data_IF_760711142903
#
_entry.id   IF_760711142903
#
_cell.length_a   1.000
_cell.length_b   1.000
_cell.length_c   1.000
_cell.angle_alpha   90.00
_cell.angle_beta   90.00
_cell.angle_gamma   90.00
#
_symmetry.space_group_name_H-M   'P 1'
#
loop_
_entity.id
_entity.type
_entity.pdbx_description
1 polymer ?
#
# COMPACT_ATOMS: atom_id res chain seq x y z
N UNK A 1 3.61 30.95 50.35
CA UNK A 1 4.65 30.96 50.34
C UNK A 1 4.72 31.62 48.95
N UNK A 2 4.86 33.26 48.57
CA UNK A 2 5.15 34.14 49.30
C UNK A 2 3.93 34.99 48.30
N UNK A 3 3.02 35.82 50.26
CA UNK A 3 3.55 37.38 50.20
C UNK A 3 3.70 38.40 49.58
N UNK A 4 3.62 39.60 49.15
CA UNK A 4 2.22 40.66 50.07
C UNK A 4 2.69 41.72 49.97
N UNK A 5 1.42 42.71 50.18
CA UNK A 5 1.52 44.26 50.05
C UNK A 5 2.21 45.21 49.77
N UNK A 6 1.37 46.31 49.15
CA UNK A 6 2.35 47.52 49.02
C UNK A 6 1.38 48.15 48.25
N UNK A 7 0.69 49.80 48.08
CA UNK A 7 0.54 51.10 49.25
C UNK A 7 1.91 51.40 49.26
N UNK A 8 2.19 52.72 49.51
CA UNK A 8 1.61 53.93 49.06
C UNK A 8 2.14 55.02 48.01
N UNK A 9 1.72 56.09 47.98
CA UNK A 9 1.06 57.21 48.35
C UNK A 9 0.40 58.15 47.48
N UNK A 10 -0.09 59.41 48.24
CA UNK A 10 -0.64 60.30 47.15
C UNK A 10 0.67 61.31 47.57
N UNK A 11 0.53 62.58 46.65
CA UNK A 11 1.66 64.05 46.71
C UNK A 11 0.61 64.97 46.26
N UNK A 12 -0.25 66.01 46.32
CA UNK A 12 -0.62 67.19 45.73
C UNK A 12 0.83 67.96 45.04
N UNK A 13 0.56 68.53 43.99
CA UNK A 13 1.30 69.50 43.67
C UNK A 13 0.89 70.19 42.32
N UNK A 14 -0.16 71.46 43.54
CA UNK A 14 -0.96 72.65 42.29
C UNK A 14 0.35 73.51 41.76
N UNK A 15 0.25 73.80 40.39
CA UNK A 15 0.99 74.31 39.44
C UNK A 15 0.16 74.93 38.10
N UNK A 16 -0.69 76.11 38.78
CA UNK A 16 -1.07 76.60 37.32
C UNK A 16 -0.20 77.50 36.67
N UNK A 17 0.27 77.22 36.23
CA UNK A 17 1.29 78.12 34.81
C UNK A 17 0.42 78.29 33.75
N UNK A 18 -0.02 79.86 33.69
CA UNK A 18 -0.38 79.53 31.95
C UNK A 18 0.68 79.82 30.78
N UNK A 19 0.73 78.78 30.59
CA UNK A 19 1.34 78.46 29.05
C UNK A 19 0.63 78.94 27.83
N UNK A 20 1.41 80.00 27.04
CA UNK A 20 0.25 80.51 26.02
C UNK A 20 0.34 79.66 25.14
N UNK A 21 -1.04 79.12 24.71
CA UNK A 21 -2.16 78.13 23.80
C UNK A 21 -1.14 78.08 22.58
N UNK A 22 -0.09 77.46 22.50
CA UNK A 22 0.50 76.79 21.46
C UNK A 22 -0.44 75.94 20.49
N UNK A 23 -1.05 76.69 19.56
CA UNK A 23 -2.16 75.96 18.69
C UNK A 23 -1.39 74.57 18.15
N UNK A 24 -2.30 73.52 18.02
CA UNK A 24 -1.90 72.44 17.77
C UNK A 24 -1.34 72.14 16.87
N UNK A 25 -0.60 72.03 16.07
CA UNK A 25 -0.70 72.32 14.37
C UNK A 25 -0.37 70.23 14.67
N UNK A 26 -1.62 69.94 13.68
CA UNK A 26 -2.29 68.88 13.24
C UNK A 26 -1.51 67.90 12.51
N UNK A 27 -1.06 67.43 13.45
CA UNK A 27 0.33 66.07 13.06
C UNK A 27 -0.52 65.17 11.56
N UNK A 28 0.27 65.63 10.39
CA UNK A 28 -0.20 64.83 9.71
C UNK A 28 -0.25 62.99 9.72
N UNK A 29 -1.25 62.92 9.74
CA UNK A 29 -1.32 61.07 9.95
C UNK A 29 -0.11 60.40 9.45
N UNK A 30 1.08 60.08 9.97
CA UNK A 30 2.61 59.13 10.02
C UNK A 30 1.62 57.85 9.06
N UNK A 31 2.25 58.26 7.79
CA UNK A 31 1.84 57.07 6.26
C UNK A 31 2.41 55.48 7.08
N UNK A 32 1.61 55.13 7.31
CA UNK A 32 2.16 53.18 7.87
C UNK A 32 3.21 52.85 7.13
N UNK A 33 4.48 52.95 7.76
CA UNK A 33 5.33 52.22 6.54
C UNK A 33 4.92 50.34 6.37
N UNK A 34 4.55 50.10 4.60
CA UNK A 34 4.43 48.85 4.69
C UNK A 34 5.21 47.54 4.81
N UNK A 35 4.56 46.70 5.66
CA UNK A 35 5.30 45.50 6.09
C UNK A 35 5.69 44.21 4.70
N UNK A 36 6.21 43.67 4.52
CA UNK A 36 6.65 43.03 4.05
C UNK A 36 6.67 41.18 4.97
N UNK A 37 6.08 39.77 3.96
CA UNK A 37 6.14 39.05 4.71
C UNK A 37 6.86 38.11 3.26
N UNK A 38 7.56 37.10 3.83
CA UNK A 38 8.52 35.84 3.00
C UNK A 38 7.52 34.66 2.73
N UNK A 39 6.96 34.63 1.77
CA UNK A 39 6.41 33.09 1.21
C UNK A 39 6.61 31.93 1.27
N UNK A 40 8.51 32.00 1.44
CA UNK A 40 8.77 31.11 1.69
C UNK A 40 9.26 30.47 3.26
N UNK A 41 10.00 31.41 3.26
CA UNK A 41 10.51 31.37 5.13
C UNK A 41 10.12 31.88 6.31
N UNK A 42 8.49 33.14 5.51
CA UNK A 42 7.47 32.99 6.76
C UNK A 42 8.47 34.99 7.37
N UNK A 43 9.79 34.78 7.67
CA UNK A 43 10.23 36.30 7.89
C UNK A 43 9.51 37.70 7.35
N UNK A 44 9.30 38.19 8.62
CA UNK A 44 8.94 39.63 8.64
C UNK A 44 9.81 40.92 8.40
N UNK A 45 9.40 41.90 7.58
CA UNK A 45 10.64 42.79 8.00
C UNK A 45 9.60 44.32 7.09
N UNK A 46 9.78 45.57 7.75
CA UNK A 46 9.76 46.49 7.08
C UNK A 46 10.25 46.97 5.88
N UNK A 47 9.32 47.99 4.92
CA UNK A 47 10.10 48.60 4.20
C UNK A 47 11.04 49.74 4.00
N UNK A 48 12.25 49.42 3.47
CA UNK A 48 13.20 50.67 3.81
C UNK A 48 12.83 51.87 2.50
N UNK A 49 13.06 52.67 3.05
CA UNK A 49 12.80 54.13 2.70
C UNK A 49 13.96 54.12 1.35
N UNK A 50 13.20 54.14 0.14
CA UNK A 50 14.76 54.53 -0.74
C UNK A 50 14.33 55.80 -1.08
N UNK A 51 15.80 56.43 -1.12
CA UNK A 51 16.20 57.70 -1.51
C UNK A 51 15.89 58.30 -2.56
N UNK A 52 14.89 58.66 -3.15
CA UNK A 52 14.81 59.28 -4.45
C UNK A 52 15.74 60.86 -4.28
N UNK A 53 15.98 60.91 -5.62
CA UNK A 53 16.31 61.98 -5.98
C UNK A 53 15.41 63.29 -5.76
N UNK A 54 15.02 64.37 -5.31
CA UNK A 54 14.24 65.47 -5.08
C UNK A 54 12.91 65.51 -5.93
N UNK A 55 12.30 65.06 -5.03
CA UNK A 55 10.81 66.20 -5.15
C UNK A 55 9.49 65.11 -5.25
N UNK A 56 9.71 63.79 -5.58
CA UNK A 56 8.69 62.73 -5.82
C UNK A 56 8.38 62.09 -4.91
N UNK A 57 7.07 61.75 -4.93
CA UNK A 57 5.93 61.04 -3.88
C UNK A 57 7.24 59.96 -3.19
N UNK A 58 7.19 59.31 -2.00
CA UNK A 58 7.47 58.25 -1.17
C UNK A 58 7.68 57.02 -1.69
N UNK A 59 8.13 55.91 -2.35
CA UNK A 59 7.76 54.99 -3.07
C UNK A 59 8.51 54.01 -1.98
N UNK A 60 7.95 53.29 -1.50
CA UNK A 60 8.86 52.05 -0.86
C UNK A 60 8.92 50.82 -2.14
N UNK A 61 10.78 50.35 -2.09
CA UNK A 61 10.99 49.66 -3.13
C UNK A 61 10.93 48.36 -2.64
N UNK A 62 10.09 47.79 -3.17
CA UNK A 62 9.73 46.29 -2.74
C UNK A 62 11.54 45.28 -2.99
N UNK A 63 11.92 44.70 -2.69
CA UNK A 63 13.25 44.24 -2.50
C UNK A 63 13.31 43.00 -3.67
N UNK A 64 14.22 42.90 -4.48
CA UNK A 64 14.51 41.84 -5.18
C UNK A 64 14.62 40.09 -4.62
N UNK A 65 15.15 40.67 -3.10
CA UNK A 65 15.96 38.93 -2.33
C UNK A 65 15.04 39.34 -0.87
N UNK A 66 14.68 38.14 -0.30
CA UNK A 66 14.12 37.92 0.83
C UNK A 66 15.29 37.93 2.00
N UNK A 67 15.56 39.04 3.17
CA UNK A 67 16.83 39.42 3.83
C UNK A 67 16.56 37.89 4.91
N UNK A 68 15.58 37.36 4.98
CA UNK A 68 15.72 36.08 6.09
C UNK A 68 16.15 34.74 5.64
N UNK A 69 15.86 34.87 3.92
CA UNK A 69 16.43 33.17 3.49
C UNK A 69 17.32 33.42 1.85
N UNK A 70 17.33 34.87 1.27
CA UNK A 70 18.02 35.23 0.04
C UNK A 70 17.36 34.89 -1.00
N UNK A 71 16.36 34.29 -0.83
CA UNK A 71 15.22 33.66 -1.91
C UNK A 71 14.61 35.07 -2.69
N UNK A 72 14.60 34.54 -3.86
CA UNK A 72 13.89 35.77 -4.99
C UNK A 72 12.44 34.92 -5.61
N UNK A 73 12.25 34.13 -4.55
CA UNK A 73 10.43 33.94 -4.92
C UNK A 73 9.84 34.54 -3.24
N UNK A 74 9.82 35.28 -2.66
CA UNK A 74 9.46 35.22 -1.71
C UNK A 74 8.44 36.39 -1.89
N UNK A 75 8.06 36.68 -2.75
CA UNK A 75 6.82 37.51 -3.04
C UNK A 75 5.67 37.11 -4.16
N UNK A 76 6.52 35.66 -4.84
CA UNK A 76 5.35 35.18 -5.77
C UNK A 76 4.65 34.47 -5.04
N UNK A 77 3.68 34.72 -6.34
CA UNK A 77 2.05 33.92 -5.40
C UNK A 77 1.96 32.84 -6.13
N UNK A 78 2.78 32.37 -7.02
CA UNK A 78 2.88 30.70 -7.98
C UNK A 78 3.30 29.69 -6.82
N UNK A 79 4.64 30.31 -5.94
CA UNK A 79 4.93 29.77 -5.27
C UNK A 79 4.60 28.43 -4.35
N UNK A 80 4.58 27.12 -4.22
CA UNK A 80 4.61 26.02 -3.97
C UNK A 80 5.10 25.54 -2.99
N UNK A 81 4.93 24.95 -1.68
CA UNK A 81 5.91 24.11 -0.41
C UNK A 81 6.09 22.40 -1.24
N UNK A 82 6.50 21.92 -1.45
CA UNK A 82 6.67 21.00 -2.58
C UNK A 82 7.71 20.03 -1.34
N UNK A 83 7.11 18.53 -1.51
CA UNK A 83 7.66 17.61 -0.49
C UNK A 83 8.46 16.46 -1.15
N UNK A 84 9.16 15.90 -1.12
CA UNK A 84 9.27 14.40 -1.85
C UNK A 84 9.18 13.40 -1.05
N UNK A 85 8.19 12.93 -1.59
CA UNK A 85 7.51 11.50 -0.86
C UNK A 85 8.63 10.37 -0.98
N UNK A 86 9.80 10.67 -1.62
CA UNK A 86 10.63 9.70 -1.47
C UNK A 86 11.87 10.07 -0.69
N UNK A 87 12.15 10.91 0.02
CA UNK A 87 13.09 11.08 0.70
C UNK A 87 12.99 12.01 1.86
N UNK A 88 11.48 12.93 1.74
CA UNK A 88 11.02 13.59 2.21
C UNK A 88 11.26 15.15 2.86
N UNK A 89 12.95 15.33 1.92
CA UNK A 89 13.20 16.74 1.29
C UNK A 89 11.86 17.70 0.85
N UNK A 90 12.02 18.60 1.18
CA UNK A 90 10.75 20.08 1.13
C UNK A 90 11.69 21.44 0.30
N UNK A 91 10.86 21.78 -0.35
CA UNK A 91 11.44 23.05 -1.61
C UNK A 91 10.42 23.96 -1.36
N UNK A 92 10.82 24.92 -2.12
CA UNK A 92 9.46 25.64 -2.49
C UNK A 92 9.98 25.93 -4.52
N UNK A 93 9.04 25.52 -4.77
CA UNK A 93 8.95 26.41 -6.52
C UNK A 93 7.89 26.63 -6.81
N UNK A 94 7.49 27.40 -8.02
CA UNK A 94 6.79 28.06 -8.61
C UNK A 94 6.46 26.85 -9.70
N UNK A 95 7.13 25.85 -10.45
CA UNK A 95 6.78 25.35 -11.39
C UNK A 95 6.64 23.87 -10.92
N UNK A 96 6.43 23.04 -11.52
CA UNK A 96 6.56 21.21 -11.27
C UNK A 96 8.03 21.04 -11.85
N UNK A 97 8.60 20.69 -10.75
CA UNK A 97 10.08 20.27 -11.03
C UNK A 97 10.06 18.54 -11.44
N UNK A 98 11.25 18.60 -12.87
CA UNK A 98 11.12 17.26 -13.22
C UNK A 98 11.95 16.39 -12.33
N UNK A 99 12.34 16.92 -11.13
CA UNK A 99 12.98 15.88 -10.20
C UNK A 99 13.50 16.34 -8.96
N UNK A 100 13.48 15.50 -7.74
CA UNK A 100 13.65 16.11 -6.83
C UNK A 100 15.25 17.25 -6.74
N UNK A 101 14.76 18.07 -6.11
CA UNK A 101 16.39 18.89 -5.99
C UNK A 101 17.95 18.04 -4.77
N UNK A 102 17.35 17.35 -3.90
CA UNK A 102 18.06 16.22 -3.05
C UNK A 102 18.10 14.63 -3.14
N UNK A 103 17.16 14.45 -4.01
CA UNK A 103 17.46 13.14 -4.27
C UNK A 103 17.96 12.97 -5.91
N UNK A 104 17.68 13.54 -6.60
CA UNK A 104 17.49 13.77 -7.67
C UNK A 104 16.33 12.56 -8.72
N UNK A 105 15.47 12.13 -8.11
CA UNK A 105 14.50 11.04 -8.59
C UNK A 105 13.46 12.27 -9.42
N UNK A 106 13.20 11.40 -10.45
CA UNK A 106 11.78 12.08 -11.33
C UNK A 106 10.58 11.98 -10.62
N UNK A 107 10.22 10.57 -9.40
CA UNK A 107 9.03 10.21 -9.29
C UNK A 107 9.04 11.01 -7.50
N UNK A 108 9.07 12.23 -7.62
CA UNK A 108 9.43 12.61 -6.07
C UNK A 108 7.78 12.74 -5.50
N UNK A 109 6.68 13.09 -6.07
CA UNK A 109 5.17 13.30 -5.97
C UNK A 109 4.72 12.05 -5.93
N UNK A 110 5.59 10.80 -6.16
CA UNK A 110 4.94 8.98 -5.90
C UNK A 110 5.60 8.68 -4.54
N UNK A 111 4.88 8.24 -3.77
CA UNK A 111 5.18 7.24 -2.50
C UNK A 111 6.55 6.14 -2.91
N UNK A 112 7.00 5.92 -2.57
CA UNK A 112 8.14 4.30 -2.01
C UNK A 112 6.51 3.66 -1.85
N UNK A 113 7.01 2.74 -3.02
CA UNK A 113 6.23 1.48 -2.92
C UNK A 113 6.99 0.03 -2.64
N UNK A 114 7.38 -0.26 -1.57
CA UNK A 114 8.29 -0.94 -1.18
C UNK A 114 7.91 -2.60 -1.25
N UNK A 115 7.87 -3.30 -1.56
CA UNK A 115 7.90 -4.76 -1.43
C UNK A 115 9.04 -5.07 -1.08
N UNK A 116 8.15 -6.45 0.21
CA UNK A 116 9.09 -7.61 1.08
C UNK A 116 8.85 -8.66 0.80
N UNK A 117 9.63 -9.51 0.91
CA UNK A 117 9.48 -10.78 0.33
C UNK A 117 9.35 -11.72 2.23
N UNK A 118 8.07 -12.76 2.00
CA UNK A 118 8.04 -12.67 3.76
C UNK A 118 8.62 -14.72 3.69
N UNK A 119 9.34 -14.77 2.49
CA UNK A 119 10.42 -16.07 2.65
C UNK A 119 11.94 -15.97 2.47
N UNK A 120 12.33 -14.50 2.34
CA UNK A 120 13.60 -14.65 2.10
C UNK A 120 13.95 -12.95 2.44
N UNK A 121 12.99 -12.16 3.43
CA UNK A 121 13.00 -10.74 3.96
C UNK A 121 13.34 -9.67 3.18
N UNK A 122 14.14 -10.08 1.51
CA UNK A 122 14.43 -8.94 0.96
C UNK A 122 13.61 -8.48 0.79
N UNK A 123 13.90 -7.05 0.67
CA UNK A 123 12.86 -5.83 0.33
C UNK A 123 13.65 -4.56 -0.40
N UNK A 124 12.91 -4.41 -1.94
CA UNK A 124 13.02 -3.55 -2.65
C UNK A 124 12.22 -2.83 -3.46
N UNK A 125 12.02 -1.57 -4.14
CA UNK A 125 11.04 -0.69 -4.42
C UNK A 125 10.69 -1.35 -6.05
N UNK A 126 8.89 -1.32 -5.88
CA UNK A 126 8.94 -1.48 -7.67
C UNK A 126 9.26 -0.51 -8.38
N UNK A 127 9.38 -0.57 -9.91
CA UNK A 127 9.53 0.31 -10.61
C UNK A 127 8.05 0.33 -11.48
N UNK A 128 6.77 -0.26 -11.31
CA UNK A 128 6.15 -0.10 -11.92
C UNK A 128 4.73 -0.24 -10.92
N UNK A 129 3.48 -0.03 -11.00
CA UNK A 129 2.57 -0.57 -10.14
C UNK A 129 1.95 -1.75 -10.28
N UNK A 130 2.48 -2.97 -11.22
CA UNK A 130 1.82 -4.29 -11.57
C UNK A 130 2.64 -4.53 -10.41
N UNK A 131 2.20 -5.38 -9.45
CA UNK A 131 3.21 -6.32 -8.70
C UNK A 131 4.14 -7.16 -9.26
N UNK A 132 4.88 -7.64 -9.18
CA UNK A 132 6.21 -8.19 -9.33
C UNK A 132 5.88 -9.86 -9.42
N UNK A 133 5.69 -10.72 -10.28
CA UNK A 133 5.17 -11.80 -10.46
C UNK A 133 6.73 -12.40 -9.71
N UNK A 134 7.93 -12.77 -9.08
CA UNK A 134 8.67 -13.43 -8.63
C UNK A 134 9.81 -12.02 -7.54
N UNK A 135 9.91 -13.13 -6.89
CA UNK A 135 10.99 -11.99 -5.99
C UNK A 135 12.37 -12.19 -6.86
N UNK A 136 13.06 -11.05 -6.74
CA UNK A 136 14.32 -10.65 -7.66
C UNK A 136 15.79 -11.60 -6.96
N UNK A 137 15.32 -11.43 -5.38
CA UNK A 137 16.70 -12.36 -4.41
C UNK A 137 16.42 -13.91 -4.90
N UNK A 138 15.07 -14.47 -4.34
CA UNK A 138 15.15 -15.79 -3.73
C UNK A 138 14.28 -16.78 -5.31
N UNK A 139 13.53 -15.73 -6.00
CA UNK A 139 12.35 -15.82 -7.62
C UNK A 139 11.36 -16.51 -7.60
N UNK A 140 11.23 -16.60 -6.03
CA UNK A 140 9.84 -17.49 -5.34
C UNK A 140 8.77 -16.57 -6.59
N UNK A 141 7.85 -17.14 -6.93
CA UNK A 141 6.61 -16.68 -7.32
C UNK A 141 5.48 -15.77 -6.85
N UNK A 142 5.38 -16.07 -5.02
CA UNK A 142 4.57 -16.09 -4.36
C UNK A 142 4.98 -15.33 -3.03
N UNK A 143 5.96 -14.47 -3.58
CA UNK A 143 6.71 -13.77 -1.86
C UNK A 143 6.04 -12.92 -1.56
N UNK A 144 4.67 -12.96 -1.81
CA UNK A 144 3.54 -11.88 -1.18
C UNK A 144 2.68 -12.72 -0.05
N UNK A 145 2.73 -13.65 -0.50
CA UNK A 145 1.74 -14.51 0.94
C UNK A 145 2.08 -14.70 1.99
N UNK A 146 1.55 -15.12 2.53
CA UNK A 146 1.40 -15.04 4.29
C UNK A 146 2.67 -16.40 4.45
N UNK A 147 3.12 -15.95 5.34
CA UNK A 147 4.06 -17.55 5.71
C UNK A 147 4.14 -17.89 7.09
N UNK A 148 4.64 -19.13 7.52
CA UNK A 148 4.63 -19.35 9.13
C UNK A 148 6.32 -19.67 8.71
N UNK A 149 6.48 -19.32 10.10
CA UNK A 149 7.82 -19.89 10.28
C UNK A 149 7.81 -21.27 11.10
N UNK A 150 8.58 -22.09 10.75
CA UNK A 150 8.59 -24.03 11.21
C UNK A 150 10.38 -24.16 11.14
N UNK A 151 10.90 -25.00 12.41
CA UNK A 151 11.56 -26.12 12.89
C UNK A 151 11.90 -26.92 11.89
N UNK A 152 12.76 -27.44 11.55
CA UNK A 152 12.49 -28.75 10.98
C UNK A 152 13.08 -29.98 11.99
N UNK A 153 12.33 -30.85 12.58
CA UNK A 153 12.70 -31.85 13.28
C UNK A 153 13.92 -32.39 13.34
N UNK A 154 14.29 -32.70 11.93
CA UNK A 154 15.22 -33.45 11.79
C UNK A 154 16.45 -32.74 11.72
N UNK A 155 17.05 -31.55 11.90
CA UNK A 155 17.94 -30.67 11.67
C UNK A 155 18.14 -29.60 12.47
N UNK A 156 16.78 -28.96 13.07
CA UNK A 156 16.47 -27.52 13.61
C UNK A 156 16.79 -26.70 13.03
N UNK A 157 16.96 -26.26 11.54
CA UNK A 157 16.99 -25.09 10.59
C UNK A 157 15.67 -25.05 10.57
N UNK A 158 15.23 -23.50 10.84
CA UNK A 158 14.48 -22.50 10.42
C UNK A 158 13.94 -21.71 9.20
N UNK A 159 13.13 -22.01 9.12
CA UNK A 159 12.56 -21.65 7.89
C UNK A 159 11.26 -21.05 7.77
N UNK A 160 10.98 -20.49 6.78
CA UNK A 160 9.47 -19.60 5.94
C UNK A 160 8.65 -20.83 5.51
N UNK A 161 7.74 -20.49 5.42
CA UNK A 161 6.74 -22.08 4.76
C UNK A 161 5.22 -21.25 4.21
N UNK A 162 4.48 -21.47 3.45
CA UNK A 162 3.56 -21.18 3.12
C UNK A 162 3.00 -21.99 4.07
N UNK A 163 1.74 -21.09 4.98
CA UNK A 163 0.28 -21.85 5.66
C UNK A 163 -0.39 -22.68 4.37
N UNK A 164 -0.70 -23.51 5.21
CA UNK A 164 -1.18 -25.21 4.08
C UNK A 164 -0.91 -25.42 3.34
N UNK A 165 0.59 -25.81 3.18
CA UNK A 165 1.29 -26.36 2.05
C UNK A 165 2.58 -26.75 2.38
N UNK A 166 2.56 -28.01 2.36
CA UNK A 166 3.88 -28.86 2.18
C UNK A 166 5.11 -28.31 1.83
N UNK A 167 6.30 -28.41 3.14
CA UNK A 167 7.25 -27.60 2.61
C UNK A 167 8.47 -28.83 2.79
N UNK A 168 9.38 -28.80 1.84
CA UNK A 168 10.35 -29.77 2.39
C UNK A 168 12.03 -28.33 3.58
N UNK A 169 12.23 -28.83 4.01
CA UNK A 169 13.58 -28.42 4.84
C UNK A 169 14.55 -27.53 3.89
N UNK A 170 15.08 -26.60 3.55
CA UNK A 170 15.64 -26.23 3.09
C UNK A 170 17.65 -26.88 3.10
N UNK A 171 17.49 -27.04 4.14
CA UNK A 171 19.11 -27.68 4.57
C UNK A 171 18.88 -29.90 4.25
N UNK A 172 18.01 -30.37 4.84
CA UNK A 172 18.37 -31.68 4.64
C UNK A 172 17.05 -32.10 3.73
N UNK A 173 16.37 -31.19 3.09
CA UNK A 173 15.65 -31.75 2.30
C UNK A 173 13.91 -32.72 2.30
N UNK A 174 13.96 -32.56 3.98
CA UNK A 174 12.58 -33.33 4.69
C UNK A 174 11.38 -32.88 3.92
N UNK A 175 10.82 -33.77 4.09
CA UNK A 175 9.29 -33.34 3.33
C UNK A 175 8.90 -32.95 5.12
N UNK A 176 8.66 -31.49 5.30
CA UNK A 176 7.70 -31.41 6.96
C UNK A 176 6.59 -31.06 6.73
N UNK A 177 5.56 -31.79 7.27
CA UNK A 177 4.32 -31.69 7.62
C UNK A 177 3.34 -31.33 8.37
N UNK A 178 3.33 -29.92 8.45
CA UNK A 178 2.01 -29.31 9.57
C UNK A 178 0.88 -29.84 9.26
N UNK A 179 0.48 -30.89 9.95
CA UNK A 179 -0.86 -31.19 10.38
C UNK A 179 -1.69 -30.43 11.39
N UNK A 180 -2.73 -29.90 10.59
CA UNK A 180 -3.34 -29.04 11.41
C UNK A 180 -4.92 -29.91 11.75
N UNK A 181 -5.17 -30.64 13.47
CA UNK A 181 -6.45 -30.73 12.82
C UNK A 181 -7.87 -30.09 13.21
N UNK A 182 -8.77 -29.73 12.04
CA UNK A 182 -9.79 -29.23 11.90
C UNK A 182 -10.81 -29.36 13.00
N UNK A 183 -10.70 -30.36 13.83
CA UNK A 183 -11.84 -30.67 14.66
C UNK A 183 -11.53 -30.07 15.83
N UNK A 184 -10.23 -30.08 16.80
CA UNK A 184 -9.73 -29.92 17.47
C UNK A 184 -8.24 -28.64 17.43
N UNK A 185 -7.83 -28.72 16.54
CA UNK A 185 -6.93 -26.76 16.26
C UNK A 185 -5.27 -27.90 16.20
N UNK A 186 -5.11 -28.51 16.89
CA UNK A 186 -4.45 -29.81 17.02
C UNK A 186 -3.16 -29.32 16.23
N UNK A 187 -1.92 -28.55 16.49
CA UNK A 187 -0.55 -28.52 15.31
C UNK A 187 0.15 -29.73 15.80
N UNK A 188 0.66 -31.08 14.68
CA UNK A 188 1.38 -31.83 14.75
C UNK A 188 2.59 -31.91 13.82
N UNK A 189 3.89 -32.71 13.73
CA UNK A 189 4.43 -32.76 12.70
C UNK A 189 4.80 -33.96 12.73
N UNK A 190 4.60 -34.62 11.29
CA UNK A 190 4.74 -36.45 11.17
C UNK A 190 6.32 -36.66 10.33
N UNK A 191 7.12 -36.91 11.08
CA UNK A 191 8.04 -37.69 10.63
C UNK A 191 8.37 -38.55 9.56
N UNK A 192 7.16 -39.37 9.68
CA UNK A 192 6.90 -40.40 8.49
C UNK A 192 6.85 -40.87 7.24
N UNK A 193 7.13 -39.57 6.98
CA UNK A 193 6.70 -38.92 5.37
C UNK A 193 5.36 -39.92 4.94
N UNK A 194 4.44 -40.29 6.07
CA UNK A 194 3.13 -40.51 5.41
C UNK A 194 2.37 -39.46 5.77
N UNK A 195 0.64 -39.45 5.15
CA UNK A 195 -0.03 -38.47 5.75
C UNK A 195 -0.53 -38.95 7.32
N UNK A 196 -0.55 -38.55 8.29
CA UNK A 196 -1.06 -39.36 9.21
C UNK A 196 -2.78 -39.52 8.84
N UNK A 197 -3.38 -40.72 9.15
CA UNK A 197 -4.53 -40.89 9.18
C UNK A 197 -5.40 -40.68 10.18
N UNK A 198 -4.95 -39.90 11.22
CA UNK A 198 -5.87 -39.65 12.27
C UNK A 198 -5.23 -38.34 13.07
N UNK A 199 -5.60 -37.47 13.77
CA UNK A 199 -5.40 -36.67 14.55
C UNK A 199 -4.44 -37.74 15.92
N UNK A 200 -3.47 -37.21 16.21
CA UNK A 200 -2.95 -37.92 17.49
C UNK A 200 -3.63 -37.41 18.98
N UNK A 201 -4.16 -36.41 18.79
CA UNK A 201 -4.80 -35.88 19.93
C UNK A 201 -6.09 -36.35 20.30
N UNK A 202 -7.26 -35.89 19.48
CA UNK A 202 -8.51 -36.39 19.57
C UNK A 202 -9.01 -37.55 18.43
N UNK A 203 -8.10 -38.03 17.87
CA UNK A 203 -8.61 -39.70 17.35
C UNK A 203 -8.72 -39.24 15.83
N UNK A 204 -9.70 -37.94 15.65
CA UNK A 204 -10.69 -38.21 14.36
C UNK A 204 -9.28 -37.89 12.77
N UNK A 205 -10.41 -38.79 12.01
CA UNK A 205 -9.60 -39.01 10.97
C UNK A 205 -9.54 -37.99 9.65
N UNK A 206 -8.31 -37.83 9.17
CA UNK A 206 -7.72 -36.64 8.83
C UNK A 206 -8.57 -36.35 7.46
N UNK A 207 -9.91 -35.51 7.61
CA UNK A 207 -10.71 -35.17 6.09
C UNK A 207 -9.44 -34.54 4.93
N UNK A 208 -8.73 -34.77 4.48
CA UNK A 208 -8.04 -34.17 3.35
C UNK A 208 -8.72 -33.72 2.53
N UNK A 209 -8.94 -32.12 2.47
CA UNK A 209 -9.76 -31.35 2.00
C UNK A 209 -10.00 -31.73 0.16
N UNK A 210 -8.82 -31.75 -0.23
CA UNK A 210 -8.38 -32.14 -1.40
C UNK A 210 -9.04 -33.06 -2.16
N UNK A 211 -9.07 -34.08 -1.45
CA UNK A 211 -9.17 -35.35 -1.45
C UNK A 211 -10.82 -35.86 -1.50
N UNK A 212 -11.54 -34.67 -0.34
CA UNK A 212 -12.82 -34.40 -0.45
C UNK A 212 -13.34 -33.97 -1.90
N UNK A 213 -13.18 -33.32 -2.65
CA UNK A 213 -13.26 -32.19 -3.73
C UNK A 213 -13.14 -32.99 -4.53
N UNK A 214 -11.56 -33.91 -5.15
CA UNK A 214 -11.82 -34.64 -5.82
C UNK A 214 -12.51 -35.68 -6.19
N UNK A 215 -13.15 -36.33 -5.29
CA UNK A 215 -14.30 -37.12 -5.05
C UNK A 215 -15.90 -36.14 -5.61
N UNK A 216 -15.64 -35.32 -5.11
CA UNK A 216 -17.03 -34.54 -5.29
C UNK A 216 -16.88 -34.12 -6.63
N UNK A 217 -15.74 -33.83 -7.51
CA UNK A 217 -15.55 -33.91 -8.73
C UNK A 217 -15.58 -34.77 -9.69
N UNK A 218 -15.34 -35.96 -9.19
CA UNK A 218 -15.77 -37.25 -10.24
C UNK A 218 -17.43 -37.23 -9.83
N UNK A 219 -17.90 -37.12 -8.98
CA UNK A 219 -19.55 -37.66 -8.55
C UNK A 219 -19.94 -36.29 -9.90
N UNK A 220 -19.75 -34.93 -9.93
CA UNK A 220 -20.61 -34.02 -10.26
C UNK A 220 -20.16 -34.62 -12.11
N UNK A 221 -19.13 -34.94 -12.78
CA UNK A 221 -19.25 -35.61 -13.54
C UNK A 221 -20.37 -36.45 -14.24
N UNK A 222 -20.99 -37.26 -13.29
CA UNK A 222 -22.32 -37.93 -13.87
C UNK A 222 -23.82 -37.17 -13.59
N UNK A 223 -23.49 -35.96 -12.87
CA UNK A 223 -25.05 -35.81 -12.11
C UNK A 223 -25.50 -34.95 -13.12
N UNK A 224 -24.60 -33.90 -14.39
CA UNK A 224 -25.40 -33.27 -15.69
C UNK A 224 -24.89 -33.76 -16.82
N UNK A 225 -25.61 -35.08 -17.50
CA UNK A 225 -25.97 -35.36 -17.97
C UNK A 225 -27.22 -35.08 -18.85
N UNK A 226 -27.38 -34.39 -19.88
CA UNK A 226 -27.87 -34.03 -20.44
C UNK A 226 -29.25 -34.78 -20.60
N UNK A 227 -30.45 -34.89 -20.99
CA UNK A 227 -31.99 -35.74 -20.81
C UNK A 227 -31.10 -36.23 -22.62
N UNK A 228 -30.78 -35.92 -23.74
CA UNK A 228 -30.28 -35.84 -24.95
C UNK A 228 -29.20 -37.12 -24.45
N UNK A 229 -28.47 -37.03 -23.98
CA UNK A 229 -27.16 -37.63 -23.74
C UNK A 229 -27.74 -39.43 -22.69
N UNK A 230 -28.54 -39.33 -21.97
CA UNK A 230 -29.42 -40.89 -21.49
C UNK A 230 -30.11 -41.63 -22.28
N UNK A 231 -30.99 -40.59 -23.27
CA UNK A 231 -31.53 -41.05 -24.21
C UNK A 231 -30.58 -41.77 -25.76
N UNK A 232 -29.54 -40.74 -25.32
CA UNK A 232 -28.68 -41.15 -26.47
C UNK A 232 -27.56 -42.58 -25.95
N UNK A 233 -27.32 -42.69 -25.21
CA UNK A 233 -26.67 -44.04 -24.14
C UNK A 233 -27.59 -45.25 -24.69
N UNK A 234 -28.59 -45.14 -24.32
CA UNK A 234 -29.85 -46.21 -24.21
C UNK A 234 -30.07 -46.63 -26.08
N UNK A 235 -30.07 -45.69 -26.80
CA UNK A 235 -29.88 -45.83 -28.11
C UNK A 235 -28.63 -46.43 -28.47
N UNK A 236 -27.70 -46.40 -28.12
CA UNK A 236 -26.29 -47.15 -28.27
C UNK A 236 -26.21 -48.25 -28.33
N UNK A 237 -26.82 -48.33 -26.49
CA UNK A 237 -26.93 -49.96 -25.86
C UNK A 237 -27.43 -50.87 -26.98
N UNK A 238 -29.03 -50.50 -27.67
CA UNK A 238 -29.51 -51.10 -28.43
C UNK A 238 -29.04 -51.37 -29.99
N UNK A 239 -27.41 -50.94 -29.98
CA UNK A 239 -27.18 -51.15 -31.29
C UNK A 239 -27.13 -50.61 -32.53
N UNK A 240 -28.24 -49.44 -32.31
CA UNK A 240 -28.03 -47.80 -33.52
C UNK A 240 -26.85 -47.46 -33.50
N UNK A 241 -26.42 -47.04 -34.74
CA UNK A 241 -25.77 -46.82 -35.27
C UNK A 241 -25.31 -44.80 -34.85
N UNK A 242 -24.48 -44.46 -34.62
CA UNK A 242 -23.71 -43.11 -34.10
C UNK A 242 -24.72 -42.19 -34.47
N UNK A 243 -24.39 -42.17 -35.95
CA UNK A 243 -25.11 -40.86 -37.19
C UNK A 243 -27.02 -40.85 -36.87
N UNK A 244 -27.35 -41.99 -36.52
CA UNK A 244 -28.92 -42.38 -36.66
C UNK A 244 -29.08 -41.90 -35.11
N UNK A 245 -28.31 -42.21 -34.08
CA UNK A 245 -28.56 -41.79 -33.12
C UNK A 245 -28.51 -40.24 -32.56
N UNK A 246 -27.52 -39.86 -33.34
CA UNK A 246 -27.18 -38.41 -33.08
C UNK A 246 -28.57 -37.38 -33.63
N UNK A 247 -29.09 -37.61 -34.88
CA UNK A 247 -30.55 -37.51 -35.77
C UNK A 247 -31.61 -37.25 -34.68
N UNK A 248 -31.63 -38.61 -34.35
CA UNK A 248 -33.14 -38.90 -32.92
C UNK A 248 -32.72 -37.99 -31.79
N UNK A 249 -31.38 -37.52 -31.47
CA UNK A 249 -31.31 -36.93 -29.66
C UNK A 249 -30.86 -35.81 -30.09
N UNK A 250 -30.61 -34.72 -30.95
CA UNK A 250 -30.23 -33.99 -31.70
C UNK A 250 -28.53 -33.24 -31.65
N UNK A 251 -28.33 -34.40 -30.33
CA UNK A 251 -26.75 -34.37 -30.17
C UNK A 251 -25.97 -34.02 -31.72
N UNK A 252 -24.63 -33.42 -31.06
CA UNK A 252 -23.82 -33.48 -32.51
C UNK A 252 -22.84 -34.90 -32.45
N UNK A 253 -22.45 -35.25 -33.93
CA UNK A 253 -22.08 -36.65 -33.90
C UNK A 253 -20.73 -37.01 -33.35
N UNK A 254 -19.90 -35.97 -32.82
CA UNK A 254 -18.35 -36.12 -31.72
C UNK A 254 -19.23 -36.19 -30.49
N UNK A 255 -19.94 -35.67 -30.13
CA UNK A 255 -20.96 -36.25 -28.56
C UNK A 255 -21.01 -37.67 -28.54
N UNK A 256 -21.62 -37.99 -29.54
CA UNK A 256 -22.46 -39.75 -29.44
C UNK A 256 -21.28 -40.55 -29.60
N UNK A 257 -20.14 -40.35 -30.61
CA UNK A 257 -19.07 -41.02 -30.90
C UNK A 257 -18.22 -41.18 -29.27
N UNK A 258 -18.21 -40.07 -28.83
CA UNK A 258 -17.65 -39.70 -27.24
C UNK A 258 -18.44 -40.78 -26.24
N UNK A 259 -19.93 -40.54 -26.79
CA UNK A 259 -20.51 -41.57 -25.50
C UNK A 259 -20.40 -43.38 -25.79
N UNK A 260 -20.27 -43.68 -26.97
CA UNK A 260 -19.88 -44.62 -27.57
C UNK A 260 -18.75 -45.70 -26.87
N UNK A 261 -17.27 -44.30 -27.50
CA UNK A 261 -16.20 -45.14 -26.66
C UNK A 261 -16.00 -45.40 -25.19
N UNK A 262 -17.25 -44.59 -24.76
CA UNK A 262 -17.21 -44.73 -22.94
C UNK A 262 -18.26 -46.21 -22.86
N UNK A 263 -18.94 -45.97 -23.60
CA UNK A 263 -20.00 -47.29 -23.19
C UNK A 263 -18.96 -48.52 -23.62
N UNK A 264 -18.19 -48.67 -24.72
CA UNK A 264 -17.36 -49.64 -25.38
C UNK A 264 -16.23 -50.06 -24.10
N UNK A 265 -15.90 -49.03 -23.53
CA UNK A 265 -14.92 -48.89 -22.07
C UNK A 265 -15.27 -49.41 -20.93
N UNK A 266 -16.66 -49.51 -20.49
CA UNK A 266 -17.28 -49.94 -19.64
C UNK A 266 -17.18 -48.54 -18.99
N UNK A 267 -17.12 -47.25 -18.76
CA UNK A 267 -17.98 -46.02 -17.82
C UNK A 267 -18.98 -45.89 -18.23
N UNK A 268 -19.79 -46.26 -18.94
CA UNK A 268 -21.19 -46.36 -18.88
C UNK A 268 -22.34 -47.27 -19.05
#
# INVERSE_FOLDING_TARGET
MNSDAGHVDSSDASGTGDEPSRQSAQRKPQAQRPQYRCKVCSYTWMARRSRKSSGEEEVYAKPRICPGCHSILWDREDVVKRTCKRCGYTWFSSMNPNRCPQCRTHRWNESRNPCKCNFCGYTWERKVDKMPKTCPNCKRFVWNEPTEEHTCVKCGATFAVRVNVLGRCPECGTVCYHCVCRECGHKWEDVSGKHPRTCPECGLPFKDPKRSEMRKGASRKRADMREGDEKAVSLLKEGKDPMSVALETGLSFERVKSLRSRIDEGYL
#
